data_IF_666284337630
#
_entry.id   IF_666284337630
#
_cell.length_a   1.000
_cell.length_b   1.000
_cell.length_c   1.000
_cell.angle_alpha   90.00
_cell.angle_beta   90.00
_cell.angle_gamma   90.00
#
_symmetry.space_group_name_H-M   'P 1'
#
loop_
_entity.id
_entity.type
_entity.pdbx_description
1 polymer ?
#
# COMPACT_ATOMS: atom_id res chain seq x y z
N UNK A 1 10.94 -15.00 20.29
CA UNK A 1 10.38 -15.20 18.74
C UNK A 1 10.56 -14.02 17.81
N UNK A 2 10.44 -12.78 18.19
CA UNK A 2 10.61 -11.31 17.54
C UNK A 2 11.24 -11.15 16.61
N UNK A 3 13.00 -11.65 16.91
CA UNK A 3 14.06 -11.45 16.09
C UNK A 3 13.86 -12.21 14.86
N UNK A 4 13.33 -13.38 14.68
CA UNK A 4 13.00 -14.09 13.72
C UNK A 4 11.88 -13.34 12.76
N UNK A 5 10.94 -12.55 13.11
CA UNK A 5 10.09 -12.26 12.50
C UNK A 5 10.31 -10.94 11.65
N UNK A 6 11.90 -10.05 12.07
CA UNK A 6 12.13 -9.41 11.65
C UNK A 6 13.06 -9.73 10.37
N UNK A 7 13.68 -10.29 10.48
CA UNK A 7 14.42 -11.24 9.18
C UNK A 7 13.79 -11.22 7.95
N UNK A 8 12.87 -11.53 7.54
CA UNK A 8 12.23 -12.07 6.71
C UNK A 8 11.16 -10.58 6.19
N UNK A 9 11.38 -9.88 7.36
CA UNK A 9 10.39 -8.31 6.53
C UNK A 9 11.39 -7.17 6.36
N UNK A 10 13.04 -7.84 6.84
CA UNK A 10 13.96 -6.78 6.52
C UNK A 10 14.52 -6.62 4.98
N UNK A 11 14.63 -8.04 4.80
CA UNK A 11 15.24 -9.15 3.56
C UNK A 11 14.12 -8.42 2.54
N UNK A 12 12.95 -8.65 2.58
CA UNK A 12 11.76 -8.17 1.88
C UNK A 12 11.71 -6.83 1.03
N UNK A 13 11.91 -6.09 2.41
CA UNK A 13 12.16 -4.70 2.38
C UNK A 13 13.39 -4.68 1.04
N UNK A 14 14.67 -4.95 1.49
CA UNK A 14 15.83 -4.75 0.99
C UNK A 14 16.07 -5.20 -0.72
N UNK A 15 15.52 -6.55 -0.75
CA UNK A 15 15.17 -7.18 -1.72
C UNK A 15 14.09 -6.39 -2.97
N UNK A 16 12.94 -5.61 -2.61
CA UNK A 16 12.39 -4.47 -3.52
C UNK A 16 13.28 -3.42 -3.92
N UNK A 17 13.94 -3.24 -3.27
CA UNK A 17 14.82 -1.88 -3.92
C UNK A 17 15.78 -2.26 -4.66
N UNK A 18 16.19 -3.40 -5.62
CA UNK A 18 17.06 -3.93 -5.90
C UNK A 18 16.19 -4.48 -6.81
N UNK A 19 14.76 -4.64 -6.99
CA UNK A 19 14.19 -5.13 -8.01
C UNK A 19 14.28 -4.85 -9.29
N UNK A 20 14.59 -5.25 -10.49
CA UNK A 20 14.99 -4.77 -11.92
C UNK A 20 13.49 -4.15 -12.61
N UNK A 21 14.15 -2.64 -12.55
CA UNK A 21 13.49 -1.74 -13.62
C UNK A 21 12.28 -2.40 -14.34
N UNK A 22 12.74 -3.55 -15.11
CA UNK A 22 12.61 -3.83 -16.18
C UNK A 22 12.89 -5.49 -16.44
N UNK A 23 12.15 -6.12 -16.86
CA UNK A 23 12.39 -8.06 -17.49
C UNK A 23 13.68 -8.36 -18.51
N UNK A 24 13.81 -9.52 -18.84
CA UNK A 24 14.43 -9.81 -19.91
C UNK A 24 13.94 -9.52 -21.12
N UNK A 25 14.62 -9.03 -22.40
CA UNK A 25 14.51 -8.07 -23.35
C UNK A 25 13.75 -6.76 -23.56
N UNK A 26 13.79 -5.81 -22.58
CA UNK A 26 14.02 -4.38 -22.51
C UNK A 26 15.37 -4.02 -22.52
N UNK A 27 15.56 -3.19 -23.72
CA UNK A 27 17.02 -2.33 -23.73
C UNK A 27 17.02 -1.40 -22.21
N UNK A 28 18.42 -1.31 -21.79
CA UNK A 28 18.59 -0.57 -20.46
C UNK A 28 18.25 0.93 -20.96
N UNK A 29 18.17 1.44 -21.88
CA UNK A 29 17.88 3.13 -22.35
C UNK A 29 16.81 2.73 -22.78
N UNK A 30 15.53 1.35 -23.32
CA UNK A 30 14.12 1.87 -23.31
C UNK A 30 13.39 2.09 -22.49
N UNK A 31 12.01 2.72 -23.62
CA UNK A 31 10.54 3.19 -22.31
C UNK A 31 10.32 2.02 -21.54
N UNK A 32 9.78 2.22 -20.36
CA UNK A 32 9.55 1.36 -19.62
C UNK A 32 8.24 1.28 -19.73
N UNK A 33 7.72 0.47 -20.76
CA UNK A 33 6.21 0.45 -20.61
C UNK A 33 5.40 0.75 -19.40
N UNK A 34 4.44 1.41 -18.91
CA UNK A 34 3.25 1.16 -18.27
C UNK A 34 2.37 0.35 -17.89
N UNK A 35 3.24 -1.18 -18.11
CA UNK A 35 2.56 -2.13 -17.89
C UNK A 35 3.33 -2.80 -16.74
N UNK A 36 3.94 -2.12 -16.10
CA UNK A 36 4.91 -2.28 -14.91
C UNK A 36 4.09 -2.46 -13.61
N UNK A 37 3.78 -3.27 -12.87
CA UNK A 37 2.50 -3.66 -11.54
C UNK A 37 2.02 -1.95 -11.06
N UNK A 38 2.80 -0.85 -10.82
CA UNK A 38 2.23 0.30 -10.89
C UNK A 38 1.28 0.69 -11.38
N UNK A 39 1.15 0.81 -12.73
CA UNK A 39 0.74 1.65 -13.91
C UNK A 39 -0.83 1.00 -13.96
N UNK A 40 -1.13 -0.16 -13.31
CA UNK A 40 -2.40 -1.16 -13.24
C UNK A 40 -3.30 -0.39 -12.06
N UNK A 41 -2.58 0.38 -11.27
CA UNK A 41 -3.24 0.45 -10.01
C UNK A 41 -4.40 1.46 -10.50
N UNK A 42 -5.37 2.00 -9.96
CA UNK A 42 -6.40 3.39 -10.42
C UNK A 42 -5.63 4.23 -9.47
N UNK A 43 -4.46 4.40 -8.22
CA UNK A 43 -4.19 5.81 -7.79
C UNK A 43 -2.31 5.81 -8.06
N UNK A 44 -1.98 7.35 -8.28
CA UNK A 44 -0.31 7.19 -8.67
C UNK A 44 0.38 6.37 -7.25
N UNK A 45 1.15 5.42 -7.56
CA UNK A 45 1.83 5.34 -6.81
C UNK A 45 3.24 5.18 -6.72
N UNK A 46 3.68 6.54 -7.55
CA UNK A 46 5.23 6.73 -7.75
C UNK A 46 6.02 7.75 -6.46
N UNK A 47 5.27 7.93 -5.69
CA UNK A 47 5.63 8.31 -4.55
C UNK A 47 5.42 7.23 -3.29
N UNK A 48 6.63 7.01 -2.87
CA UNK A 48 6.01 5.97 -1.92
C UNK A 48 5.77 6.33 -0.38
N UNK A 49 5.35 7.58 -0.22
CA UNK A 49 5.25 8.15 1.08
C UNK A 49 3.51 8.77 0.72
N UNK A 50 3.53 9.40 -0.21
CA UNK A 50 1.89 9.32 -0.44
C UNK A 50 1.28 8.01 -0.19
N UNK A 51 1.60 7.04 -1.25
CA UNK A 51 1.11 5.74 -1.17
C UNK A 51 0.96 5.10 -0.01
N UNK A 52 2.11 5.22 1.00
CA UNK A 52 1.69 5.22 2.20
C UNK A 52 0.65 5.97 3.30
N UNK A 53 0.49 7.55 3.11
CA UNK A 53 -0.44 8.54 3.58
C UNK A 53 -1.85 7.50 2.93
N UNK A 54 -1.86 7.51 1.55
CA UNK A 54 -3.06 6.79 1.27
C UNK A 54 -3.85 5.35 1.95
N UNK A 55 -3.18 4.94 1.91
CA UNK A 55 -3.12 3.29 2.53
C UNK A 55 -3.83 3.71 3.69
N UNK A 56 -2.54 4.22 4.74
CA UNK A 56 -3.03 4.16 6.20
C UNK A 56 -4.19 5.11 6.08
N UNK A 57 -4.95 6.17 5.36
CA UNK A 57 -6.01 6.79 5.66
C UNK A 57 -7.47 5.91 5.19
N UNK A 58 -7.07 5.36 3.75
CA UNK A 58 -8.45 4.36 2.98
C UNK A 58 -8.51 3.14 4.29
N UNK A 59 -7.54 2.37 4.15
CA UNK A 59 -7.55 0.48 5.13
C UNK A 59 -7.87 1.56 6.36
N UNK A 60 -6.99 2.36 7.04
CA UNK A 60 -6.73 2.35 8.34
C UNK A 60 -7.42 3.20 8.82
N UNK A 61 -7.74 4.42 8.88
CA UNK A 61 -8.94 5.28 9.30
C UNK A 61 -10.02 5.22 8.69
N UNK A 62 -10.18 4.80 7.37
CA UNK A 62 -11.79 4.95 6.96
C UNK A 62 -12.35 3.52 7.32
N UNK A 63 -11.74 2.22 6.94
CA UNK A 63 -12.10 1.53 6.57
C UNK A 63 -12.23 0.57 8.36
N UNK A 64 -11.68 0.86 9.23
CA UNK A 64 -11.24 0.38 10.51
C UNK A 64 -12.06 0.96 11.55
N UNK A 65 -12.87 2.46 11.75
CA UNK A 65 -13.25 3.44 12.48
C UNK A 65 -14.92 3.30 11.74
N UNK A 66 -15.17 2.79 10.40
CA UNK A 66 -16.71 3.53 9.99
C UNK A 66 -17.63 2.41 10.80
N UNK A 67 -17.29 1.06 11.42
CA UNK A 67 -18.44 0.77 11.98
C UNK A 67 -18.57 1.13 13.07
N UNK A 68 -17.35 1.77 14.22
CA UNK A 68 -17.71 2.73 15.16
C UNK A 68 -18.92 3.98 15.25
N UNK A 69 -18.25 4.39 14.06
CA UNK A 69 -19.03 5.60 13.68
C UNK A 69 -20.81 5.38 13.70
N UNK A 70 -20.64 4.51 12.90
CA UNK A 70 -21.95 3.84 12.54
C UNK A 70 -22.75 3.14 13.51
N UNK A 71 -22.29 2.26 14.76
CA UNK A 71 -22.22 2.12 15.78
C UNK A 71 -23.02 3.08 17.13
N UNK A 72 -22.38 4.53 16.69
CA UNK A 72 -22.30 5.86 18.07
C UNK A 72 -23.28 6.38 17.07
N UNK A 73 -23.93 6.73 15.83
CA UNK A 73 -24.80 6.98 14.94
C UNK A 73 -26.10 6.37 15.83
N UNK A 74 -26.06 4.70 15.45
CA UNK A 74 -27.38 4.28 15.82
C UNK A 74 -28.08 4.10 17.22
N UNK A 75 -26.72 4.28 18.32
CA UNK A 75 -27.19 4.53 19.66
C UNK A 75 -27.43 6.00 20.01
N UNK A 76 -27.00 7.08 19.09
CA UNK A 76 -27.83 7.81 19.14
C UNK A 76 -28.80 8.27 18.80
N UNK A 77 -29.56 7.93 17.83
CA UNK A 77 -30.52 7.88 16.99
C UNK A 77 -31.78 7.01 18.11
N UNK A 78 -31.19 5.82 18.45
CA UNK A 78 -32.40 5.00 19.48
C UNK A 78 -32.64 5.31 21.08
N UNK A 79 -31.81 6.38 21.35
CA UNK A 79 -31.68 7.56 22.39
C UNK A 79 -32.39 8.71 22.72
N UNK A 80 -33.09 8.93 20.88
CA UNK A 80 -33.90 9.95 21.08
C UNK A 80 -35.42 9.71 20.98
#
# INVERSE_FOLDING_TARGET
MLRKAVIPLTRTIRCCQNSPVKFTGQTPRGFVHDGWANARTPFNVRNKWLFAAKAIFLYGIVGFWAPFIVVEYQMKKANQ
#
